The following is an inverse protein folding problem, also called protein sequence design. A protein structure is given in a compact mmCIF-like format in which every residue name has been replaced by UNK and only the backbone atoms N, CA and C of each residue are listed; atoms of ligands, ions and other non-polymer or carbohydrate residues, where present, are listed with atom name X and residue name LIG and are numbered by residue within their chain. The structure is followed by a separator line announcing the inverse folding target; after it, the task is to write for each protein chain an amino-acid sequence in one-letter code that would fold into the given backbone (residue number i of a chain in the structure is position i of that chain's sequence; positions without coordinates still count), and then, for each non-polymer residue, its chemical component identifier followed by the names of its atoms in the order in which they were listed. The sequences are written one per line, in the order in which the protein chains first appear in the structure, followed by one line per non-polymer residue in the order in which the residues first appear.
data_IF_488783050771
#
_entry.id   IF_488783050771
#
_cell.length_a   1.000
_cell.length_b   1.000
_cell.length_c   1.000
_cell.angle_alpha   90.00
_cell.angle_beta   90.00
_cell.angle_gamma   90.00
#
_symmetry.space_group_name_H-M   'P 1'
#
loop_
_entity.id
_entity.type
_entity.pdbx_description
1 polymer ?
#
# COMPACT_ATOMS: atom_id res chain seq x y z
N UNK A 1 28.93 -30.86 -14.54
CA UNK A 1 28.28 -29.64 -15.50
C UNK A 1 26.91 -29.03 -14.78
N UNK A 2 27.32 -28.39 -13.87
CA UNK A 2 26.20 -27.89 -12.75
C UNK A 2 24.90 -26.68 -13.80
N UNK A 3 23.98 -27.32 -14.02
CA UNK A 3 23.01 -26.72 -14.72
C UNK A 3 23.00 -25.09 -14.21
N UNK A 4 22.98 -24.12 -14.65
CA UNK A 4 23.07 -23.00 -14.55
C UNK A 4 21.54 -22.06 -13.84
N UNK A 5 20.71 -22.30 -12.62
CA UNK A 5 19.64 -22.49 -12.99
C UNK A 5 19.59 -20.96 -13.16
N UNK A 6 18.73 -20.68 -14.12
CA UNK A 6 18.32 -19.05 -14.45
C UNK A 6 17.32 -18.41 -13.90
N UNK A 7 17.61 -16.75 -13.89
CA UNK A 7 15.96 -16.33 -13.07
C UNK A 7 14.57 -16.42 -13.53
N UNK A 8 14.52 -16.92 -15.05
CA UNK A 8 13.17 -17.20 -15.74
C UNK A 8 12.97 -18.88 -15.01
N UNK A 9 13.73 -19.64 -14.46
CA UNK A 9 13.42 -20.98 -14.15
C UNK A 9 13.08 -20.94 -12.92
N UNK A 10 13.49 -20.41 -12.10
CA UNK A 10 13.49 -19.98 -10.43
C UNK A 10 12.17 -19.08 -10.16
N UNK A 11 11.71 -18.40 -10.92
CA UNK A 11 10.22 -17.72 -11.53
C UNK A 11 9.75 -18.94 -11.38
N UNK A 12 10.10 -19.17 -12.39
CA UNK A 12 8.62 -20.42 -13.13
C UNK A 12 8.48 -22.17 -11.84
N UNK A 13 9.70 -22.13 -11.10
CA UNK A 13 9.77 -22.93 -9.99
C UNK A 13 8.77 -21.94 -8.34
N UNK A 14 9.12 -20.81 -8.39
CA UNK A 14 8.22 -20.00 -7.08
C UNK A 14 6.81 -20.53 -7.47
N UNK A 15 6.59 -19.88 -8.94
CA UNK A 15 5.17 -19.69 -9.44
C UNK A 15 4.46 -20.96 -9.17
N UNK A 16 5.33 -22.08 -9.28
CA UNK A 16 4.75 -23.65 -9.28
C UNK A 16 4.67 -24.22 -7.69
N UNK A 17 5.03 -23.58 -6.66
CA UNK A 17 4.67 -24.09 -5.39
C UNK A 17 3.53 -23.55 -5.08
N UNK A 18 3.30 -24.58 -3.82
CA UNK A 18 1.97 -23.88 -3.47
C UNK A 18 2.24 -22.37 -2.52
N UNK A 19 1.33 -21.46 -2.31
CA UNK A 19 0.78 -20.22 -2.05
C UNK A 19 2.00 -19.94 -0.23
N UNK A 20 1.61 -21.13 0.35
CA UNK A 20 2.33 -21.18 1.50
C UNK A 20 3.85 -21.61 1.64
N UNK A 21 4.51 -22.12 0.70
CA UNK A 21 5.38 -22.47 0.11
C UNK A 21 6.24 -21.42 -0.43
N UNK A 22 5.70 -20.56 -1.45
CA UNK A 22 6.45 -19.30 -1.89
C UNK A 22 7.30 -18.53 -1.78
N UNK A 23 6.97 -17.96 -0.19
CA UNK A 23 7.41 -17.20 0.73
C UNK A 23 9.28 -17.97 0.73
N UNK A 24 9.11 -19.27 1.28
CA UNK A 24 10.22 -19.95 1.77
C UNK A 24 11.21 -20.08 0.65
N UNK A 25 10.30 -20.57 -0.58
CA UNK A 25 11.19 -20.28 -1.90
C UNK A 25 12.13 -19.30 -2.60
N UNK A 26 11.32 -18.19 -2.26
CA UNK A 26 11.74 -16.67 -2.86
C UNK A 26 12.87 -16.61 -2.01
N UNK A 27 12.98 -16.79 -0.29
CA UNK A 27 14.18 -16.93 0.88
C UNK A 27 15.13 -17.49 0.40
N UNK A 28 15.08 -18.93 -0.23
CA UNK A 28 15.95 -19.97 -0.36
C UNK A 28 16.83 -19.57 -1.85
N UNK A 29 16.26 -18.73 -2.54
CA UNK A 29 16.41 -18.93 -4.08
C UNK A 29 18.29 -17.64 -3.92
N UNK A 30 18.89 -17.88 -4.89
CA UNK A 30 19.83 -16.30 -5.15
C UNK A 30 19.58 -15.56 -5.74
N UNK A 31 18.36 -15.73 -6.44
CA UNK A 31 17.80 -14.22 -6.82
C UNK A 31 16.70 -13.67 -6.41
N UNK A 32 16.52 -14.10 -4.81
CA UNK A 32 15.55 -13.62 -3.95
C UNK A 32 14.76 -12.18 -4.45
N UNK A 33 15.83 -10.80 -4.52
CA UNK A 33 15.81 -9.59 -5.12
C UNK A 33 15.24 -9.37 -6.49
N UNK A 34 15.66 -9.82 -7.37
CA UNK A 34 15.39 -10.19 -8.57
C UNK A 34 14.10 -10.88 -9.24
N UNK A 35 13.63 -11.53 -8.40
CA UNK A 35 12.10 -12.18 -7.88
C UNK A 35 11.44 -11.26 -7.90
N UNK A 36 11.68 -10.52 -6.87
CA UNK A 36 10.88 -9.66 -6.06
C UNK A 36 10.27 -8.25 -7.08
N UNK A 37 11.68 -8.21 -7.86
CA UNK A 37 11.69 -7.06 -8.89
C UNK A 37 10.74 -7.50 -9.76
N UNK A 38 10.58 -8.99 -10.37
CA UNK A 38 9.98 -9.02 -11.84
C UNK A 38 8.76 -9.87 -11.70
N UNK A 39 8.48 -10.11 -10.19
CA UNK A 39 6.84 -11.12 -10.16
C UNK A 39 5.73 -10.17 -10.11
N UNK A 40 4.76 -10.03 -11.13
CA UNK A 40 3.71 -9.09 -10.87
C UNK A 40 3.25 -8.40 -9.46
N UNK A 41 2.97 -7.16 -9.25
CA UNK A 41 2.68 -6.99 -8.06
C UNK A 41 1.31 -8.02 -7.08
N UNK A 42 0.54 -7.79 -7.97
CA UNK A 42 -0.77 -8.97 -7.09
C UNK A 42 -0.19 -10.65 -6.73
N UNK A 43 1.02 -10.79 -7.36
CA UNK A 43 1.33 -12.28 -7.04
C UNK A 43 2.54 -12.06 -5.86
N UNK A 44 3.20 -10.69 -5.96
CA UNK A 44 4.51 -10.22 -4.78
C UNK A 44 3.31 -9.65 -3.16
N UNK A 45 1.97 -9.56 -3.55
CA UNK A 45 1.20 -9.14 -3.05
C UNK A 45 1.05 -9.86 -1.81
N UNK A 46 0.41 -11.20 -2.50
CA UNK A 46 -0.20 -12.55 -1.97
C UNK A 46 0.52 -13.24 -1.29
N UNK A 47 1.95 -13.24 -2.25
CA UNK A 47 3.15 -13.79 -1.33
C UNK A 47 3.42 -13.53 0.45
N UNK A 48 3.68 -11.81 -0.17
CA UNK A 48 4.38 -10.91 1.14
C UNK A 48 2.90 -11.13 2.14
N UNK A 49 1.94 -11.02 1.84
CA UNK A 49 0.72 -10.93 3.11
C UNK A 49 0.51 -12.76 3.54
N UNK A 50 0.54 -14.13 2.40
CA UNK A 50 0.39 -15.14 3.40
C UNK A 50 1.59 -15.15 4.28
N UNK A 51 2.88 -14.62 4.11
CA UNK A 51 4.14 -14.63 4.94
C UNK A 51 3.97 -13.55 6.12
N UNK A 52 2.73 -13.14 6.07
CA UNK A 52 2.66 -12.03 7.68
C UNK A 52 2.90 -12.25 8.43
N UNK A 53 3.64 -11.43 9.42
CA UNK A 53 4.11 -12.20 10.97
C UNK A 53 5.12 -13.29 11.51
N UNK A 54 5.32 -13.89 9.82
CA UNK A 54 6.41 -14.83 10.06
C UNK A 54 7.67 -14.54 9.37
N UNK A 55 7.66 -14.56 7.68
CA UNK A 55 8.96 -14.35 6.74
C UNK A 55 8.91 -13.23 6.24
N UNK A 56 7.66 -12.40 6.03
CA UNK A 56 7.47 -11.43 5.62
C UNK A 56 8.41 -10.07 5.36
N UNK A 57 9.03 -9.88 6.79
CA UNK A 57 9.80 -8.77 6.98
C UNK A 57 11.39 -9.12 6.28
N UNK A 58 11.61 -10.60 6.07
CA UNK A 58 12.62 -10.39 5.08
C UNK A 58 12.84 -10.47 3.81
N UNK A 59 11.46 -10.74 3.51
CA UNK A 59 10.88 -10.11 1.91
C UNK A 59 11.10 -9.03 1.93
N UNK A 60 10.45 -8.12 2.40
CA UNK A 60 9.77 -6.79 2.51
C UNK A 60 11.25 -5.75 2.27
N UNK A 61 12.54 -6.16 2.99
CA UNK A 61 13.82 -5.65 2.58
C UNK A 61 14.03 -5.79 1.11
N UNK A 62 13.62 -6.18 0.12
CA UNK A 62 13.86 -6.70 -1.26
C UNK A 62 12.75 -6.04 -1.86
N UNK A 63 11.77 -5.63 -1.57
CA UNK A 63 10.59 -5.36 -2.46
C UNK A 63 10.86 -3.59 -2.58
N UNK A 64 10.64 -3.34 -4.31
CA UNK A 64 10.66 -1.99 -4.57
C UNK A 64 9.63 -1.14 -3.78
N UNK A 65 9.89 0.07 -3.40
CA UNK A 65 8.92 0.85 -2.91
C UNK A 65 7.69 0.98 -4.31
N UNK A 66 7.94 0.87 -4.77
CA UNK A 66 6.58 1.56 -6.12
C UNK A 66 6.13 0.18 -6.00
N UNK A 67 5.90 -1.04 -5.79
CA UNK A 67 5.46 -2.53 -5.73
C UNK A 67 4.80 -2.42 -4.42
N UNK A 68 5.46 -1.88 -3.11
CA UNK A 68 4.48 -1.43 -2.14
C UNK A 68 3.53 -0.64 -1.98
N UNK A 69 3.91 0.72 -2.86
CA UNK A 69 2.81 1.18 -2.86
C UNK A 69 1.59 0.57 -3.55
N UNK A 70 1.32 -0.17 -4.85
CA UNK A 70 0.17 -1.18 -5.31
C UNK A 70 0.18 -2.11 -4.11
N UNK A 71 1.24 -2.73 -2.94
CA UNK A 71 0.26 -3.61 -2.09
C UNK A 71 -0.99 -2.77 -1.60
N UNK A 72 -0.66 -1.57 -1.15
CA UNK A 72 -1.70 -0.72 -0.46
C UNK A 72 -2.91 -0.22 -0.52
N UNK A 73 -2.18 0.16 -2.36
CA UNK A 73 -3.65 0.02 -3.39
C UNK A 73 -4.82 -1.09 -3.49
N UNK A 74 -4.13 -2.24 -2.81
CA UNK A 74 -4.70 -3.63 -3.29
C UNK A 74 -5.39 -4.03 -1.55
N UNK A 75 -4.48 -3.54 -0.72
CA UNK A 75 -5.56 -4.38 0.31
C UNK A 75 -5.91 -3.18 1.65
N UNK A 76 -5.07 -1.63 1.37
CA UNK A 76 -5.77 -0.75 2.20
C UNK A 76 -6.58 0.09 1.97
N UNK A 77 -7.71 -0.31 1.63
CA UNK A 77 -9.04 0.04 0.93
C UNK A 77 -10.57 -0.61 0.54
N UNK A 78 -11.30 0.21 1.43
CA UNK A 78 -12.75 -0.33 1.43
C UNK A 78 -13.60 0.51 0.48
N UNK A 79 -13.50 -0.14 -1.00
CA UNK A 79 -13.67 0.44 -2.01
C UNK A 79 -13.30 1.39 -2.27
N UNK A 80 -13.83 3.06 -2.14
CA UNK A 80 -13.64 4.52 -2.09
C UNK A 80 -13.08 5.09 -0.53
N UNK A 81 -12.87 4.23 0.48
CA UNK A 81 -12.30 5.10 1.74
C UNK A 81 -10.94 3.73 1.57
N UNK A 82 -9.73 4.73 2.21
CA UNK A 82 -8.54 4.34 2.95
C UNK A 82 -8.82 3.89 4.26
N UNK A 83 -8.39 2.98 4.34
CA UNK A 83 -8.22 1.92 6.02
C UNK A 83 -6.96 2.62 6.21
N UNK A 84 -7.01 3.80 7.26
CA UNK A 84 -5.80 3.88 7.90
C UNK A 84 -5.32 2.60 8.87
N UNK A 85 -5.93 2.26 9.51
CA UNK A 85 -5.34 0.75 10.39
C UNK A 85 -5.11 -0.26 9.73
N UNK A 86 -5.46 -0.72 8.33
CA UNK A 86 -4.67 -1.32 7.76
C UNK A 86 -3.40 -1.00 7.01
N UNK A 87 -3.44 0.68 6.80
CA UNK A 87 -1.83 1.23 6.06
C UNK A 87 -0.94 1.45 7.51
N UNK A 88 -1.88 1.43 8.59
CA UNK A 88 -0.70 1.60 10.04
C UNK A 88 -0.22 0.03 10.32
N UNK A 89 -0.51 -0.77 9.58
CA UNK A 89 -0.46 -2.42 9.83
C UNK A 89 0.78 -2.63 9.03
N UNK A 90 1.43 -2.23 8.14
CA UNK A 90 1.70 -1.95 6.47
C UNK A 90 2.85 -1.33 6.45
N UNK A 91 3.06 0.14 6.91
CA UNK A 91 4.05 1.02 7.73
C UNK A 91 4.59 0.22 8.93
N UNK A 92 4.04 -0.33 9.76
CA UNK A 92 4.89 -1.44 11.01
C UNK A 92 5.49 -2.99 10.64
N UNK A 93 4.91 -3.19 9.58
CA UNK A 93 5.37 -4.49 8.85
C UNK A 93 6.65 -3.80 7.76
N UNK A 94 6.39 -2.80 7.17
CA UNK A 94 8.13 -2.22 6.51
C UNK A 94 8.73 -2.09 7.47
N UNK A 95 8.63 -1.36 8.74
CA UNK A 95 9.41 -0.75 9.77
C UNK A 95 10.39 -2.13 10.68
N UNK A 96 9.55 -3.44 10.66
CA UNK A 96 10.16 -4.33 11.20
C UNK A 96 10.81 -5.01 10.27
N UNK A 97 10.75 -4.95 8.84
CA UNK A 97 11.74 -5.14 7.71
C UNK A 97 12.93 -4.26 7.47
N UNK A 98 13.23 -2.98 7.51
CA UNK A 98 14.38 -2.14 7.67
C UNK A 98 13.56 -0.66 7.86
N UNK A 99 14.44 0.18 8.56
CA UNK A 99 14.39 1.74 8.54
C UNK A 99 14.37 2.25 6.77
N UNK A 100 14.91 1.48 6.27
CA UNK A 100 15.40 1.98 4.80
C UNK A 100 14.19 1.49 3.87
N UNK A 101 13.53 0.70 4.06
CA UNK A 101 11.87 0.41 3.42
C UNK A 101 10.68 0.57 3.70
N UNK A 102 10.85 1.26 5.43
CA UNK A 102 9.98 2.46 5.66
C UNK A 102 10.15 3.98 5.16
N UNK A 103 11.64 4.53 4.79
CA UNK A 103 11.79 5.86 4.59
C UNK A 103 11.38 5.34 2.81
N UNK A 104 12.18 4.55 2.27
CA UNK A 104 11.34 4.85 0.21
C UNK A 104 9.83 4.27 0.62
N UNK A 105 9.16 3.99 1.32
CA UNK A 105 7.39 4.17 1.41
C UNK A 105 7.55 5.65 1.22
N UNK A 106 7.68 6.13 2.68
CA UNK A 106 7.37 7.68 2.54
C UNK A 106 7.74 8.48 1.15
N UNK A 107 8.82 7.93 0.84
CA UNK A 107 9.29 8.80 -0.35
C UNK A 107 8.24 8.47 -1.76
N UNK A 108 7.89 7.59 -1.67
CA UNK A 108 7.08 6.92 -3.21
C UNK A 108 5.68 7.37 -2.33
N UNK A 109 5.20 6.76 -1.57
CA UNK A 109 3.71 6.96 -1.07
C UNK A 109 3.14 8.37 -1.35
N UNK A 110 1.95 8.73 -2.27
CA UNK A 110 0.97 10.19 -2.13
C UNK A 110 1.32 10.60 -1.02
N UNK A 111 1.04 11.97 -0.96
CA UNK A 111 1.32 12.74 0.15
C UNK A 111 0.00 13.03 0.83
N UNK A 112 -0.98 12.65 -0.21
CA UNK A 112 -2.60 12.35 0.81
C UNK A 112 -2.30 11.14 1.59
N UNK A 113 -2.04 10.18 1.40
CA UNK A 113 -1.91 9.09 1.99
C UNK A 113 -1.68 9.44 3.26
N UNK A 114 -0.30 9.90 3.13
CA UNK A 114 0.57 9.79 4.93
C UNK A 114 -0.17 10.96 5.52
N UNK A 115 -0.77 12.15 4.49
CA UNK A 115 -1.67 12.89 5.49
C UNK A 115 -2.70 12.56 6.11
N UNK A 116 -3.84 11.30 5.39
CA UNK A 116 -4.95 10.98 5.97
C UNK A 116 -4.26 10.07 7.14
N UNK A 117 -3.16 9.46 6.63
CA UNK A 117 -2.74 8.95 7.89
C UNK A 117 -2.47 9.60 9.41
N UNK A 118 -1.93 10.74 9.69
CA UNK A 118 -1.51 11.41 10.39
C UNK A 118 -2.90 12.68 10.59
N UNK A 119 -3.68 12.86 9.97
CA UNK A 119 -4.93 13.22 10.42
C UNK A 119 -5.76 12.83 11.28
N UNK A 120 -5.69 11.44 11.31
CA UNK A 120 -6.46 10.09 12.16
C UNK A 120 -5.54 10.28 13.55
N UNK A 121 -4.17 10.40 13.88
CA UNK A 121 -3.63 10.06 14.92
C UNK A 121 -3.02 11.60 15.59
N UNK A 122 -2.89 12.58 14.61
CA UNK A 122 -2.24 14.17 15.32
C UNK A 122 -2.98 15.19 14.98
N UNK A 123 -3.16 15.72 16.33
CA UNK A 123 -3.20 17.52 16.10
C UNK A 123 -2.32 17.96 16.09
N UNK A 124 -2.14 19.37 14.88
CA UNK A 124 -0.77 20.30 14.44
C UNK A 124 -1.14 21.51 14.82
N UNK A 125 -0.34 22.47 15.32
CA UNK A 125 -0.52 24.04 15.34
C UNK A 125 0.80 24.52 15.23
N UNK A 126 0.69 25.44 13.84
CA UNK A 126 2.30 26.31 13.38
C UNK A 126 2.25 27.02 14.27
N UNK A 127 3.13 27.83 14.83
CA UNK A 127 3.60 28.66 15.47
C UNK A 127 5.16 29.90 15.21
N UNK A 128 4.85 30.97 15.80
CA UNK A 128 6.23 31.09 15.34
C UNK A 128 7.02 31.47 17.05
N UNK A 129 8.62 31.17 16.52
CA UNK A 129 9.52 30.71 17.73
C UNK A 129 9.33 31.70 18.79
N UNK A 130 9.06 33.06 18.41
CA UNK A 130 9.13 34.02 19.55
C UNK A 130 7.04 33.38 20.15
N UNK A 131 6.43 32.88 20.24
CA UNK A 131 4.77 33.42 20.13
C UNK A 131 5.17 32.96 21.87
N UNK A 132 4.25 33.34 22.53
CA UNK A 132 4.07 33.65 23.76
C UNK A 132 2.81 32.44 24.69
N UNK A 133 2.36 31.91 23.64
CA UNK A 133 1.44 30.92 23.71
C UNK A 133 2.68 29.58 24.04
N UNK A 134 3.79 29.25 23.36
CA UNK A 134 4.05 27.76 23.69
C UNK A 134 4.25 27.21 24.79
N UNK A 135 4.74 27.90 25.95
CA UNK A 135 4.40 27.17 27.13
C UNK A 135 3.12 26.49 27.55
N UNK A 136 2.20 27.27 27.04
CA UNK A 136 0.71 26.85 27.10
C UNK A 136 0.22 25.83 26.05
N UNK A 137 0.81 25.56 25.04
CA UNK A 137 0.95 24.23 24.06
C UNK A 137 1.55 23.30 24.80
N UNK A 138 3.11 23.59 25.97
CA UNK A 138 3.94 22.13 26.18
C UNK A 138 2.86 21.50 27.53
N UNK A 139 2.07 22.40 28.12
CA UNK A 139 1.22 22.04 29.17
C UNK A 139 0.22 21.31 28.64
N UNK A 140 -0.37 21.86 27.34
CA UNK A 140 -1.12 20.76 26.87
C UNK A 140 -1.28 19.83 26.29
N UNK A 141 0.68 19.36 26.28
CA UNK A 141 0.92 17.99 26.01
C UNK A 141 1.40 17.83 24.30
N UNK A 142 1.33 19.05 23.78
CA UNK A 142 2.05 18.93 22.26
C UNK A 142 3.23 19.02 22.37
N UNK A 143 4.23 18.90 21.49
CA UNK A 143 5.90 18.20 21.30
C UNK A 143 5.97 19.46 19.87
N UNK A 144 7.15 19.15 19.93
CA UNK A 144 7.46 19.50 18.38
C UNK A 144 9.32 19.35 18.61
N UNK A 145 9.56 18.42 17.22
CA UNK A 145 11.00 18.13 16.56
C UNK A 145 11.66 19.30 16.10
N UNK A 146 10.79 20.86 15.28
CA UNK A 146 11.71 21.58 15.12
C UNK A 146 10.86 23.12 15.35
N UNK A 147 11.10 23.07 16.58
CA UNK A 147 10.27 24.70 17.47
C UNK A 147 9.38 25.59 16.55
N UNK A 148 8.64 24.65 15.23
CA UNK A 148 7.55 25.25 14.50
C UNK A 148 6.87 25.14 13.95
N UNK A 149 6.44 23.51 14.12
CA UNK A 149 5.62 22.59 14.24
C UNK A 149 5.01 21.64 15.53
N UNK A 150 4.20 22.35 16.24
CA UNK A 150 3.61 21.57 17.42
C UNK A 150 2.46 20.94 17.34
N UNK A 151 2.94 19.11 17.30
CA UNK A 151 1.98 18.18 17.09
C UNK A 151 1.72 17.30 18.97
N UNK A 152 0.09 16.88 18.48
CA UNK A 152 -0.13 15.99 20.05
C UNK A 152 -1.04 14.74 19.32
N UNK A 153 -0.41 13.68 19.75
CA UNK A 153 -1.59 12.31 19.48
C UNK A 153 -2.72 12.41 20.35
N UNK A 154 -3.94 12.55 19.36
CA UNK A 154 -5.30 12.86 19.68
C UNK A 154 -5.69 12.16 20.87
N UNK A 155 -5.62 10.50 20.12
CA UNK A 155 -6.25 9.24 21.18
C UNK A 155 -4.68 8.39 21.18
N UNK A 156 -4.00 8.78 22.60
CA UNK A 156 -2.83 7.73 23.12
C UNK A 156 -3.40 6.07 23.04
N UNK A 157 -2.88 5.59 22.56
CA UNK A 157 -2.51 4.00 22.58
C UNK A 157 -1.45 3.37 21.64
N UNK A 158 -1.70 2.06 21.54
CA UNK A 158 -0.54 1.11 21.48
C UNK A 158 0.18 1.39 20.15
N UNK A 159 -0.15 1.98 19.22
CA UNK A 159 -0.02 2.76 18.25
C UNK A 159 0.91 3.89 17.97
N UNK A 160 0.61 4.91 18.95
CA UNK A 160 0.89 6.48 19.34
C UNK A 160 2.46 6.56 19.57
N UNK A 161 3.26 5.35 20.08
CA UNK A 161 4.67 5.15 19.79
C UNK A 161 5.34 5.49 18.13
N UNK A 162 4.53 4.51 17.83
CA UNK A 162 5.27 4.25 16.17
C UNK A 162 4.77 5.59 15.50
N UNK A 163 3.46 6.22 15.66
CA UNK A 163 3.65 7.54 15.44
C UNK A 163 4.80 8.82 14.94
N UNK A 164 4.88 8.79 16.75
CA UNK A 164 6.29 9.43 16.75
C UNK A 164 7.45 9.20 16.07
N UNK A 165 7.97 7.87 16.47
CA UNK A 165 8.96 7.28 15.53
C UNK A 165 8.91 7.60 14.16
N UNK A 166 7.69 8.06 13.38
CA UNK A 166 7.30 8.23 11.87
C UNK A 166 8.01 9.54 11.81
N UNK A 167 7.41 10.43 12.67
CA UNK A 167 7.55 11.74 12.70
C UNK A 167 9.27 11.99 12.84
N UNK A 168 9.59 11.63 13.71
CA UNK A 168 10.96 11.52 14.16
C UNK A 168 11.85 11.11 12.68
N UNK A 169 11.57 10.57 12.58
CA UNK A 169 12.19 9.45 10.93
C UNK A 169 12.07 10.65 9.98
N UNK A 170 10.88 10.83 9.31
CA UNK A 170 10.30 11.77 8.56
C UNK A 170 11.35 13.12 8.55
N UNK A 171 11.27 13.91 10.33
CA UNK A 171 12.34 14.70 10.20
C UNK A 171 13.96 14.38 9.99
N UNK A 172 14.24 13.73 10.61
CA UNK A 172 15.91 13.25 10.12
C UNK A 172 15.90 12.88 8.90
N UNK A 173 15.75 12.33 7.77
CA UNK A 173 15.79 12.06 6.63
C UNK A 173 14.84 12.77 5.27
N UNK A 174 13.38 12.73 5.84
CA UNK A 174 12.57 13.55 4.91
C UNK A 174 12.05 14.77 5.37
N UNK A 175 13.24 15.93 5.39
CA UNK A 175 12.72 17.13 6.13
C UNK A 175 11.62 17.76 5.16
N UNK A 176 11.50 17.98 3.96
CA UNK A 176 10.43 19.23 2.95
C UNK A 176 9.35 17.73 3.09
N UNK A 177 9.31 16.64 3.39
CA UNK A 177 8.14 15.88 3.18
C UNK A 177 7.61 16.12 4.57
N UNK A 178 8.24 15.73 5.72
CA UNK A 178 7.73 15.99 7.57
C UNK A 178 7.24 17.33 7.38
N UNK A 179 7.62 18.53 6.86
CA UNK A 179 6.90 20.22 6.30
C UNK A 179 5.55 20.37 6.29
N UNK A 180 5.34 19.51 4.81
CA UNK A 180 4.26 18.99 3.68
C UNK A 180 3.68 18.46 4.56
N UNK A 181 3.78 17.31 4.80
CA UNK A 181 3.02 16.51 5.41
C UNK A 181 2.16 17.66 6.80
N UNK A 182 2.73 17.56 7.71
CA UNK A 182 2.41 18.76 9.20
C UNK A 182 1.53 19.95 8.92
N UNK A 183 1.94 20.44 7.52
CA UNK A 183 1.05 21.84 7.62
C UNK A 183 -0.01 21.34 6.24
N UNK A 184 -0.18 20.06 6.07
CA UNK A 184 -1.57 19.50 4.86
C UNK A 184 -2.41 19.04 6.14
N UNK A 185 -1.55 18.40 7.18
CA UNK A 185 -2.45 17.90 8.36
C UNK A 185 -3.65 19.45 8.73
N UNK A 186 -2.88 20.15 9.18
CA UNK A 186 -3.58 21.58 9.40
C UNK A 186 -4.76 22.50 8.65
N UNK A 187 -4.18 22.32 7.58
CA UNK A 187 -4.97 22.96 6.18
C UNK A 187 -5.81 22.10 5.13
N UNK A 188 -6.14 20.87 4.85
CA UNK A 188 -6.00 20.53 4.10
C UNK A 188 -7.65 19.17 4.40
N UNK A 189 -8.33 19.53 4.01
CA UNK A 189 -9.70 18.75 4.76
C UNK A 189 -9.30 17.09 3.95
N UNK A 190 -9.80 16.40 5.08
CA UNK A 190 -9.81 14.80 5.15
C UNK A 190 -10.98 14.32 3.43
N UNK A 191 -11.56 15.18 3.28
CA UNK A 191 -12.88 14.59 2.20
C UNK A 191 -12.00 14.60 0.86
N UNK A 192 -10.91 15.45 0.79
CA UNK A 192 -10.30 16.38 -0.79
C UNK A 192 -9.31 14.94 -0.88
N UNK A 193 -8.31 14.95 0.29
CA UNK A 193 -7.47 13.69 0.28
C UNK A 193 -7.70 12.51 0.25
N UNK A 194 -9.57 11.96 0.19
CA UNK A 194 -9.44 10.67 0.18
C UNK A 194 -9.69 10.89 -1.00
N UNK A 195 -10.65 11.83 -1.70
CA UNK A 195 -11.17 11.93 -3.21
C UNK A 195 -9.67 11.59 -4.11
N UNK A 196 -8.82 12.42 -4.06
CA UNK A 196 -7.65 12.86 -4.65
C UNK A 196 -7.02 11.38 -4.95
N UNK A 197 -6.63 10.63 -3.15
CA UNK A 197 -6.19 9.95 -3.19
C UNK A 197 -6.57 8.17 -3.84
N UNK A 198 -7.75 8.61 -3.47
CA UNK A 198 -9.23 7.51 -4.53
C UNK A 198 -9.08 7.42 -6.01
N UNK A 199 -8.64 8.36 -6.34
CA UNK A 199 -7.99 9.03 -7.93
C UNK A 199 -7.13 8.15 -8.62
N UNK A 200 -5.44 8.79 -7.87
CA UNK A 200 -4.78 8.35 -8.38
C UNK A 200 -4.62 6.54 -8.00
N UNK A 201 -5.38 5.86 -7.13
CA UNK A 201 -5.64 4.66 -6.85
C UNK A 201 -6.00 4.29 -8.10
N UNK A 202 -7.35 4.73 -8.86
CA UNK A 202 -8.15 4.34 -9.40
C UNK A 202 -7.50 4.06 -10.76
N UNK A 203 -6.92 5.05 -11.05
CA UNK A 203 -5.48 5.26 -12.24
C UNK A 203 -4.49 4.00 -12.12
N UNK A 204 -3.96 3.46 -10.74
CA UNK A 204 -2.66 2.54 -10.81
C UNK A 204 -3.59 1.21 -10.77
N UNK A 205 -5.00 1.08 -10.52
CA UNK A 205 -5.17 -0.28 -10.60
C UNK A 205 -6.14 -0.48 -12.00
N UNK A 206 -6.02 0.76 -12.85
CA UNK A 206 -6.14 0.08 -14.32
C UNK A 206 -5.31 0.01 -15.19
N UNK A 207 -3.94 0.58 -14.73
CA UNK A 207 -2.56 0.11 -15.08
C UNK A 207 -1.74 -1.06 -15.27
N UNK A 208 -2.69 -1.53 -13.61
CA UNK A 208 -2.54 -3.37 -13.37
C UNK A 208 -3.44 -4.16 -14.11
N UNK A 209 -4.84 -3.54 -14.57
CA UNK A 209 -5.57 -4.39 -15.58
C UNK A 209 -7.10 -4.76 -14.79
N UNK A 210 -6.87 -3.89 -13.87
CA UNK A 210 -8.32 -3.85 -13.12
C UNK A 210 -9.21 -2.74 -13.81
N UNK A 211 -10.49 -3.26 -14.37
CA UNK A 211 -11.28 -2.21 -15.10
C UNK A 211 -11.88 -1.31 -13.83
N UNK A 212 -12.47 -0.14 -14.71
CA UNK A 212 -13.15 0.59 -13.70
C UNK A 212 -14.48 0.24 -13.08
N UNK A 213 -15.07 0.25 -12.04
CA UNK A 213 -16.22 -0.11 -11.11
C UNK A 213 -18.14 0.09 -12.72
N UNK A 214 -17.52 0.93 -13.24
CA UNK A 214 -18.41 1.08 -14.23
C UNK A 214 -18.25 -0.20 -15.43
N UNK A 215 -17.16 0.11 -15.65
CA UNK A 215 -16.76 -1.47 -16.77
C UNK A 215 -16.62 -2.82 -16.17
N UNK A 216 -16.35 -3.04 -15.33
CA UNK A 216 -17.07 -4.02 -14.31
C UNK A 216 -18.08 -4.23 -14.73
N UNK A 217 -19.55 -3.67 -14.21
CA UNK A 217 -20.78 -3.85 -14.60
C UNK A 217 -21.12 -3.77 -15.74
N UNK A 218 -20.66 -3.18 -16.77
CA UNK A 218 -21.01 -3.33 -18.29
C UNK A 218 -20.57 -5.05 -18.83
N UNK A 219 -19.59 -5.80 -17.97
CA UNK A 219 -20.21 -7.35 -18.21
C UNK A 219 -21.15 -8.16 -18.29
N UNK A 220 -21.67 -7.51 -17.13
CA UNK A 220 -23.03 -8.10 -16.28
C UNK A 220 -24.01 -7.56 -17.35
N UNK A 221 -24.17 -6.85 -17.85
CA UNK A 221 -25.38 -5.77 -18.57
C UNK A 221 -25.95 -7.00 -19.24
N UNK A 222 -27.30 -7.24 -19.15
CA UNK A 222 -28.15 -8.25 -20.14
C UNK A 222 -27.80 -7.24 -21.11
N UNK A 223 -27.14 -8.68 -22.63
CA UNK A 223 -27.90 -8.26 -24.17
C UNK A 223 -28.98 -8.85 -24.24
N UNK A 224 -29.53 -8.36 -25.32
CA UNK A 224 -30.79 -9.05 -26.29
C UNK A 224 -30.35 -10.14 -26.81
N UNK A 225 -30.85 -11.39 -26.41
CA UNK A 225 -30.27 -12.50 -27.55
C UNK A 225 -30.31 -12.36 -28.86
N UNK A 226 -30.94 -11.52 -29.53
CA UNK A 226 -31.46 -11.24 -30.96
C UNK A 226 -29.88 -10.54 -31.87
N UNK A 227 -29.40 -9.58 -30.72
CA UNK A 227 -28.50 -8.89 -31.11
C UNK A 227 -27.28 -9.49 -31.20
N UNK A 228 -26.98 -10.91 -30.19
CA UNK A 228 -26.02 -11.73 -30.29
C UNK A 228 -25.82 -12.75 -31.59
N UNK A 229 -27.05 -13.22 -32.04
CA UNK A 229 -26.88 -13.69 -33.21
C UNK A 229 -26.46 -13.22 -34.17
N UNK A 230 -26.84 -11.73 -34.57
CA UNK A 230 -26.57 -11.25 -35.70
C UNK A 230 -24.78 -10.37 -35.67
N UNK A 231 -24.45 -10.96 -34.77
CA UNK A 231 -22.82 -10.90 -34.43
C UNK A 231 -22.04 -12.02 -34.64
N UNK A 232 -22.44 -13.14 -35.16
CA UNK A 232 -22.07 -14.06 -35.69
C UNK A 232 -21.40 -14.85 -34.41
N UNK A 233 -22.50 -15.33 -33.36
CA UNK A 233 -22.72 -16.13 -32.17
C UNK A 233 -23.50 -17.02 -32.92
N UNK A 234 -22.84 -18.53 -33.00
CA UNK A 234 -24.10 -19.87 -33.23
C UNK A 234 -24.62 -20.18 -32.18
N UNK A 235 -26.15 -20.02 -32.54
CA UNK A 235 -27.10 -20.91 -31.09
C UNK A 235 -26.84 -22.16 -30.51
N UNK A 236 -25.88 -22.75 -30.89
CA UNK A 236 -25.39 -24.10 -30.70
C UNK A 236 -23.60 -24.16 -30.16
N UNK A 237 -24.00 -23.85 -29.21
CA UNK A 237 -23.00 -24.05 -27.79
C UNK A 237 -23.48 -25.48 -26.48
N UNK A 238 -25.04 -25.65 -26.09
CA UNK A 238 -25.12 -26.51 -25.46
C UNK A 238 -24.11 -28.06 -24.99
N UNK A 239 -23.18 -27.77 -24.47
CA UNK A 239 -22.50 -28.21 -24.23
C UNK A 239 -23.29 -30.01 -24.05
N UNK A 240 -22.94 -31.20 -25.23
CA UNK A 240 -23.90 -32.22 -25.13
C UNK A 240 -23.05 -33.39 -23.79
N UNK A 241 -23.24 -33.20 -22.44
CA UNK A 241 -22.56 -34.18 -21.77
C UNK A 241 -22.64 -35.31 -22.25
N UNK A 242 -21.97 -36.36 -22.76
CA UNK A 242 -22.12 -37.62 -23.49
C UNK A 242 -22.11 -38.65 -21.86
N UNK A 243 -22.95 -39.27 -21.53
CA UNK A 243 -23.26 -40.19 -20.18
C UNK A 243 -23.22 -40.77 -20.85
N UNK A 244 -21.54 -41.54 -20.95
CA UNK A 244 -21.56 -43.08 -20.93
C UNK A 244 -21.08 -43.80 -20.01
N UNK A 245 -22.18 -44.65 -19.54
CA UNK A 245 -22.34 -45.84 -18.96
C UNK A 245 -23.65 -46.42 -19.70
#
# INVERSE_FOLDING_TARGET
MTNKLTLKDEISRVLACTLSERARGIIDSPYTKQILEQLPPQEAYIVIKESWGMDSQILLQYVPAEAVCRFIDLDCWERDSLSVDSLMEWLMELSGASSESLIQAFETLDLEILVLLFQDYIEVVHVRPTDEHIPDLLDEGFESLDNTYFYRVINEDDRSHFIKEMLSMLFTHEQELYASILEAVMYEMKTTMEETSYERRSLRLMEMGFPSPEEAIEVYRHVQPEKLLNQGIVKGKTPVITKHL
#
